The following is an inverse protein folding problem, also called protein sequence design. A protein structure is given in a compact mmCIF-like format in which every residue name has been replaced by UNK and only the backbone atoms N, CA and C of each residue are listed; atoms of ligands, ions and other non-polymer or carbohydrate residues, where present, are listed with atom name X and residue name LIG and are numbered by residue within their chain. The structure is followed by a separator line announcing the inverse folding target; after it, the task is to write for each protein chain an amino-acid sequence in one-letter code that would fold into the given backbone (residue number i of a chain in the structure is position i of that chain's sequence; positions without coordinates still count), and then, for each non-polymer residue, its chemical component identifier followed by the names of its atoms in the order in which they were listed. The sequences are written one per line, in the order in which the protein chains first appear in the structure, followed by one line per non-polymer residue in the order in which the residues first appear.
data_IF_370749918797
#
_entry.id   IF_370749918797
#
_cell.length_a   1.000
_cell.length_b   1.000
_cell.length_c   1.000
_cell.angle_alpha   90.00
_cell.angle_beta   90.00
_cell.angle_gamma   90.00
#
_symmetry.space_group_name_H-M   'P 1'
#
loop_
_entity.id
_entity.type
_entity.pdbx_description
1 polymer ?
#
# COMPACT_ATOMS: atom_id res chain seq x y z
N UNK A 1 17.05 -12.96 -4.77
CA UNK A 1 16.53 -11.43 -5.21
C UNK A 1 16.62 -10.21 -4.14
N UNK A 2 16.88 -9.35 -4.34
CA UNK A 2 17.28 -8.24 -3.47
C UNK A 2 16.14 -7.41 -2.89
N UNK A 3 15.37 -7.15 -1.71
CA UNK A 3 14.56 -6.52 -1.73
C UNK A 3 14.64 -5.25 -1.85
N UNK A 4 13.47 -4.65 -2.22
CA UNK A 4 12.74 -3.38 -2.84
C UNK A 4 12.61 -2.06 -1.85
N UNK A 5 12.93 -3.09 -0.69
CA UNK A 5 11.83 -1.93 0.81
C UNK A 5 13.67 -1.76 1.77
N UNK A 6 14.42 -1.96 1.15
CA UNK A 6 15.78 -1.67 1.36
C UNK A 6 16.06 -2.24 2.72
N UNK A 7 17.51 -2.47 3.22
CA UNK A 7 18.29 -2.69 4.26
C UNK A 7 18.07 -2.08 5.25
N UNK A 8 17.47 -0.22 5.42
CA UNK A 8 17.69 0.84 6.02
C UNK A 8 16.77 0.73 7.40
N UNK A 9 16.95 0.42 8.40
CA UNK A 9 16.82 0.62 9.60
C UNK A 9 16.10 2.07 9.63
N UNK A 10 14.68 2.05 9.98
CA UNK A 10 14.34 3.75 10.50
C UNK A 10 15.07 3.81 11.90
N UNK A 11 14.62 4.94 12.33
CA UNK A 11 15.34 5.35 13.35
C UNK A 11 15.25 4.63 14.99
N UNK A 12 14.19 3.89 14.64
CA UNK A 12 13.62 2.73 15.55
C UNK A 12 13.93 1.37 15.10
N UNK A 13 14.84 1.19 14.60
CA UNK A 13 16.08 -0.19 14.32
C UNK A 13 14.63 -0.62 13.24
N UNK A 14 13.63 -0.38 12.71
CA UNK A 14 13.07 -1.61 12.28
C UNK A 14 13.06 -1.48 10.11
N UNK A 15 13.45 -2.62 9.45
CA UNK A 15 13.57 -2.85 8.60
C UNK A 15 12.34 -2.27 7.26
N UNK A 16 12.33 -1.87 6.32
CA UNK A 16 11.06 -1.55 5.52
C UNK A 16 10.40 -2.85 5.15
N UNK A 17 11.02 -4.35 5.63
CA UNK A 17 10.13 -5.56 5.56
C UNK A 17 9.02 -6.04 6.71
N UNK A 18 9.72 -5.20 8.09
CA UNK A 18 9.27 -5.06 9.40
C UNK A 18 8.11 -4.12 9.39
N UNK A 19 8.35 -2.82 9.12
CA UNK A 19 7.21 -2.29 8.55
C UNK A 19 6.01 -2.05 7.73
N UNK A 20 6.17 -3.25 6.56
CA UNK A 20 5.10 -3.71 5.98
C UNK A 20 4.52 -5.20 6.95
N UNK A 21 4.88 -5.46 7.27
CA UNK A 21 3.98 -6.51 8.57
C UNK A 21 3.93 -5.76 9.43
N UNK A 22 4.22 -4.61 10.16
CA UNK A 22 3.48 -3.60 10.91
C UNK A 22 2.10 -3.28 10.62
N UNK A 23 1.92 -3.01 8.89
CA UNK A 23 1.22 -2.12 8.46
C UNK A 23 -0.08 -3.34 7.89
N UNK A 24 0.05 -4.29 7.75
CA UNK A 24 -0.29 -5.29 7.41
C UNK A 24 -1.03 -5.96 8.88
N UNK A 25 -0.49 -6.00 9.83
CA UNK A 25 -1.18 -6.50 10.95
C UNK A 25 -2.05 -5.47 11.08
N UNK A 26 -1.76 -4.14 11.10
CA UNK A 26 -2.89 -2.92 11.62
C UNK A 26 -3.77 -3.01 10.96
N UNK A 27 -4.07 -3.09 9.32
CA UNK A 27 -4.76 -3.24 8.43
C UNK A 27 -5.71 -4.62 8.32
N UNK A 28 -5.00 -5.41 9.04
CA UNK A 28 -5.93 -6.84 9.29
C UNK A 28 -6.71 -6.97 10.60
N UNK A 29 -6.00 -6.09 11.85
CA UNK A 29 -7.03 -5.60 13.13
C UNK A 29 -8.31 -4.94 12.69
N UNK A 30 -8.18 -3.83 11.71
CA UNK A 30 -9.33 -2.86 11.77
C UNK A 30 -10.22 -2.90 10.77
N UNK A 31 -9.39 -3.36 9.04
CA UNK A 31 -10.32 -3.78 7.86
C UNK A 31 -10.23 -5.02 7.53
N UNK A 32 -9.55 -5.76 7.77
CA UNK A 32 -9.51 -7.24 7.42
C UNK A 32 -8.41 -7.88 6.55
N UNK A 33 -8.43 -9.11 5.87
CA UNK A 33 -7.13 -9.44 5.92
C UNK A 33 -6.60 -8.84 4.70
N UNK A 34 -5.23 -8.20 4.24
CA UNK A 34 -4.94 -7.53 2.88
C UNK A 34 -4.28 -8.70 2.07
N UNK A 35 -4.65 -8.54 0.81
CA UNK A 35 -4.07 -9.43 -0.03
C UNK A 35 -3.40 -8.62 -1.27
N UNK A 36 -1.78 -8.98 -1.40
CA UNK A 36 -0.82 -8.35 -2.16
C UNK A 36 -1.61 -8.40 -3.46
N UNK A 37 -2.13 -7.31 -4.32
CA UNK A 37 -2.68 -7.47 -5.28
C UNK A 37 -1.85 -7.15 -6.68
N UNK A 38 -0.31 -6.30 -6.14
CA UNK A 38 0.69 -6.26 -6.88
C UNK A 38 1.79 -5.80 -6.03
N UNK A 39 2.40 -6.48 -6.53
CA UNK A 39 4.01 -5.72 -5.60
C UNK A 39 5.03 -5.42 -6.65
N UNK A 40 5.80 -4.24 -6.69
CA UNK A 40 6.91 -3.52 -7.53
C UNK A 40 8.16 -4.69 -7.38
N UNK A 41 8.11 -5.54 -6.16
CA UNK A 41 9.35 -6.90 -6.09
C UNK A 41 9.37 -7.67 -7.06
N UNK A 42 8.07 -8.16 -7.60
CA UNK A 42 7.88 -8.94 -8.29
C UNK A 42 8.04 -8.38 -10.47
N UNK A 43 8.10 -7.32 -10.51
CA UNK A 43 8.76 -6.75 -10.85
C UNK A 43 7.69 -5.60 -11.81
N UNK A 44 6.34 -5.72 -11.47
CA UNK A 44 5.57 -4.43 -11.66
C UNK A 44 5.95 -3.14 -12.41
N UNK A 45 6.85 -2.48 -11.66
CA UNK A 45 7.57 -1.62 -11.42
C UNK A 45 8.39 -1.00 -12.68
N UNK A 46 8.43 -2.13 -14.19
CA UNK A 46 8.82 -2.40 -15.34
C UNK A 46 7.74 -2.04 -16.00
N UNK A 47 6.25 -2.07 -15.62
CA UNK A 47 5.15 -2.60 -16.42
C UNK A 47 4.16 -1.55 -16.34
N UNK A 48 4.29 -0.80 -15.46
CA UNK A 48 3.86 0.77 -15.18
C UNK A 48 4.66 2.00 -15.77
N UNK A 49 3.78 2.66 -17.01
CA UNK A 49 4.23 3.92 -17.97
C UNK A 49 4.07 4.92 -16.84
N UNK A 50 3.31 4.96 -15.69
CA UNK A 50 3.66 5.94 -14.51
C UNK A 50 4.59 6.12 -13.42
N UNK A 51 5.50 7.58 -13.97
CA UNK A 51 6.03 7.98 -13.10
C UNK A 51 5.78 7.55 -11.37
N UNK A 52 6.00 6.83 -11.02
CA UNK A 52 5.83 6.49 -9.44
C UNK A 52 7.26 5.87 -7.99
N UNK A 53 7.35 5.73 -6.91
CA UNK A 53 7.33 5.32 -5.80
C UNK A 53 6.95 4.19 -6.45
N UNK A 54 8.09 2.94 -6.23
CA UNK A 54 8.38 0.79 -5.74
C UNK A 54 7.38 1.06 -4.78
N UNK A 55 6.04 0.30 -5.36
CA UNK A 55 4.97 0.09 -4.25
C UNK A 55 4.37 -1.29 -4.42
N UNK A 56 3.99 -1.65 -3.23
CA UNK A 56 2.94 -2.74 -2.84
C UNK A 56 1.35 -2.22 -3.21
N UNK A 57 0.63 -3.05 -3.77
CA UNK A 57 -0.73 -2.57 -3.74
C UNK A 57 -1.32 -3.88 -2.58
N UNK A 58 -2.07 -3.38 -1.73
CA UNK A 58 -3.10 -4.55 -0.80
C UNK A 58 -4.57 -4.35 -1.10
N UNK A 59 -5.17 -5.24 -1.73
CA UNK A 59 -6.17 -5.12 -1.58
C UNK A 59 -6.93 -6.16 -0.13
N UNK A 60 -8.08 -5.24 0.56
CA UNK A 60 -8.98 -5.80 1.51
C UNK A 60 -9.88 -6.28 0.78
N UNK A 61 -11.08 -7.34 0.58
CA UNK A 61 -11.70 -7.26 -0.08
C UNK A 61 -13.08 -7.04 1.07
N UNK A 62 -14.44 -6.66 0.21
CA UNK A 62 -15.69 -6.43 1.16
C UNK A 62 -15.84 -7.59 2.18
N UNK A 63 -15.68 -7.55 3.45
CA UNK A 63 -16.00 -8.93 4.79
C UNK A 63 -17.69 -8.36 5.20
N UNK A 64 -18.44 -9.69 4.90
CA UNK A 64 -19.98 -9.35 5.55
C UNK A 64 -20.54 -8.41 4.95
N UNK A 65 -21.33 -7.73 5.86
CA UNK A 65 -22.05 -6.45 5.40
C UNK A 65 -21.70 -5.46 4.52
N UNK A 66 -20.26 -5.77 4.83
CA UNK A 66 -19.44 -4.54 3.67
C UNK A 66 -19.41 -4.40 2.71
N UNK A 67 -19.73 -3.53 1.39
CA UNK A 67 -19.79 -3.32 0.07
C UNK A 67 -18.78 -2.33 -0.32
N UNK A 68 -17.81 -2.25 0.13
CA UNK A 68 -16.28 -1.29 0.08
C UNK A 68 -14.87 -2.35 0.18
N UNK A 69 -14.42 -2.47 -1.02
CA UNK A 69 -13.05 -3.04 -1.07
C UNK A 69 -12.04 -1.98 -0.55
N UNK A 70 -10.96 -2.35 -0.26
CA UNK A 70 -9.95 -1.44 0.35
C UNK A 70 -8.63 -1.28 -0.09
N UNK A 71 -8.45 -0.20 -1.25
CA UNK A 71 -6.85 -0.23 -2.08
C UNK A 71 -5.79 0.19 -1.30
N UNK A 72 -4.89 -0.37 -0.37
CA UNK A 72 -3.89 0.21 0.17
C UNK A 72 -2.65 0.43 -0.61
N UNK A 73 -1.54 1.32 -0.08
CA UNK A 73 -0.42 1.43 -0.93
C UNK A 73 0.33 0.85 0.33
N UNK A 74 1.90 0.53 0.16
CA UNK A 74 2.57 0.51 0.55
C UNK A 74 4.35 0.93 0.07
N UNK A 75 4.89 1.63 0.39
CA UNK A 75 6.09 2.23 0.27
C UNK A 75 5.91 3.17 -0.29
N UNK A 76 4.92 4.30 -0.15
CA UNK A 76 4.74 5.67 -0.10
C UNK A 76 5.66 6.41 1.03
N UNK A 77 5.55 5.90 1.72
CA UNK A 77 6.01 6.06 3.29
C UNK A 77 7.62 6.22 3.39
N UNK A 78 8.21 5.11 2.88
CA UNK A 78 9.53 4.92 2.85
C UNK A 78 10.50 5.68 2.23
N UNK A 79 10.35 6.43 1.32
CA UNK A 79 11.06 7.45 0.57
C UNK A 79 11.07 8.53 1.75
N UNK A 80 12.61 8.72 1.89
CA UNK A 80 13.40 9.99 2.28
C UNK A 80 12.44 11.14 2.62
N UNK A 81 11.27 11.44 3.53
CA UNK A 81 10.55 12.39 3.38
C UNK A 81 11.69 13.59 5.05
N UNK A 82 11.97 14.76 4.63
CA UNK A 82 12.26 15.49 5.57
C UNK A 82 11.58 15.64 6.47
N UNK A 83 12.20 15.36 7.54
CA UNK A 83 11.21 15.76 9.15
C UNK A 83 10.40 16.46 8.97
N UNK A 84 9.09 15.83 9.57
CA UNK A 84 7.87 16.43 9.05
C UNK A 84 7.30 17.79 9.69
N UNK A 85 8.09 18.34 10.80
CA UNK A 85 7.99 19.51 11.30
C UNK A 85 8.86 20.18 10.50
N UNK A 86 10.10 20.08 9.72
CA UNK A 86 10.64 20.89 8.89
C UNK A 86 9.81 21.63 7.43
N UNK A 87 10.27 22.79 7.43
CA UNK A 87 9.41 23.50 6.25
C UNK A 87 10.02 22.71 4.90
N UNK A 88 8.54 22.05 4.13
CA UNK A 88 9.00 21.14 3.02
C UNK A 88 9.12 19.80 3.44
N UNK A 89 8.98 19.34 5.16
CA UNK A 89 8.90 17.97 5.65
C UNK A 89 7.96 17.68 4.57
N UNK A 90 8.44 15.64 4.28
CA UNK A 90 7.40 15.18 3.25
C UNK A 90 6.85 14.13 4.71
N UNK A 91 5.43 14.33 4.79
CA UNK A 91 4.88 13.16 5.55
C UNK A 91 5.10 12.11 4.99
N UNK A 92 5.20 10.88 5.81
CA UNK A 92 5.55 9.99 5.85
C UNK A 92 3.67 8.93 5.90
N UNK A 93 2.98 9.09 4.43
CA UNK A 93 2.13 8.53 4.76
C UNK A 93 1.76 7.21 3.14
N UNK A 94 0.57 6.38 3.80
CA UNK A 94 0.20 5.77 2.91
C UNK A 94 -0.67 6.08 2.35
N UNK A 95 -1.48 5.61 0.88
CA UNK A 95 -3.14 5.90 0.54
C UNK A 95 -3.72 4.86 0.14
N UNK A 96 -5.12 5.04 0.97
CA UNK A 96 -6.34 4.03 0.95
C UNK A 96 -7.58 4.41 0.01
N UNK A 97 -7.41 3.82 -0.97
CA UNK A 97 -8.99 3.79 -1.82
C UNK A 97 -10.05 3.14 -1.24
N UNK A 98 -11.23 3.69 -0.77
CA UNK A 98 -11.92 2.70 -0.68
C UNK A 98 -13.44 2.75 -2.18
N UNK A 99 -13.46 1.59 -2.64
CA UNK A 99 -14.12 1.20 -3.60
C UNK A 99 -14.97 0.54 -3.88
N UNK A 100 -16.31 0.78 -3.88
CA UNK A 100 -17.46 -0.01 -3.87
C UNK A 100 -17.99 -0.97 -4.21
N UNK A 101 -18.24 -2.19 -3.81
CA UNK A 101 -18.24 -3.58 -4.56
C UNK A 101 -19.74 -3.69 -4.97
N UNK A 102 -20.51 -3.92 -5.85
CA UNK A 102 -21.72 -4.19 -6.10
C UNK A 102 -22.07 -5.57 -6.39
N UNK A 103 -20.84 -6.71 -6.29
CA UNK A 103 -20.84 -8.40 -6.53
C UNK A 103 -20.78 -8.38 -7.88
N UNK A 104 -20.93 -7.55 -8.99
CA UNK A 104 -20.85 -8.08 -10.18
C UNK A 104 -19.47 -7.31 -10.58
N UNK A 105 -18.20 -8.34 -11.35
CA UNK A 105 -16.93 -8.31 -11.51
C UNK A 105 -16.90 -6.77 -12.44
N UNK A 106 -18.22 -6.64 -13.59
CA UNK A 106 -18.28 -6.09 -14.82
C UNK A 106 -18.62 -4.83 -14.30
N UNK A 107 -19.54 -4.27 -13.59
CA UNK A 107 -19.75 -3.38 -12.97
C UNK A 107 -18.74 -2.63 -12.19
N UNK A 108 -17.98 -3.19 -11.34
CA UNK A 108 -16.80 -3.09 -10.47
C UNK A 108 -15.60 -2.52 -10.61
N UNK A 109 -14.72 -3.26 -12.20
CA UNK A 109 -14.25 -2.70 -13.20
C UNK A 109 -14.70 -1.48 -13.48
N UNK A 110 -15.85 -1.10 -13.83
CA UNK A 110 -15.82 0.04 -14.43
C UNK A 110 -15.84 1.32 -13.53
N UNK A 111 -16.00 1.15 -12.41
CA UNK A 111 -15.67 2.18 -11.35
C UNK A 111 -14.27 2.16 -11.34
N UNK A 112 -13.58 1.35 -11.93
CA UNK A 112 -11.84 2.19 -12.06
C UNK A 112 -11.24 2.81 -13.03
N UNK A 113 -12.18 2.90 -13.94
CA UNK A 113 -11.66 3.45 -15.05
C UNK A 113 -12.78 5.49 -15.16
#
# INVERSE_FOLDING_TARGET
MQSIWGRRTDETGHTGEDLRDEVQLHLTRHLGEPHIAFSDQDGWANKSKEPGPAVDVMVIPPEGERRFAYVCTYGSSLKKGGDVLSPGGKARMEFVLATPQRGDAKADLAMLN
#
